data_IF_487847185164
#
_entry.id   IF_487847185164
#
_cell.length_a   1.000
_cell.length_b   1.000
_cell.length_c   1.000
_cell.angle_alpha   90.00
_cell.angle_beta   90.00
_cell.angle_gamma   90.00
#
_symmetry.space_group_name_H-M   'P 1'
#
loop_
_entity.id
_entity.type
_entity.pdbx_description
1 polymer ?
#
# COMPACT_ATOMS: atom_id res chain seq x y z
N UNK A 1 18.80 6.57 -3.13
CA UNK A 1 18.65 5.98 -3.23
C UNK A 1 17.65 6.23 -3.15
N UNK A 2 17.78 6.11 -2.98
CA UNK A 2 16.72 6.08 -2.90
C UNK A 2 16.19 5.62 -3.61
N UNK A 3 16.94 5.32 -3.09
CA UNK A 3 15.83 4.94 -3.89
C UNK A 3 14.80 5.16 -3.19
N UNK A 4 13.76 6.16 -3.84
CA UNK A 4 12.56 6.52 -3.40
C UNK A 4 11.19 5.92 -3.83
N UNK A 5 11.73 5.08 -4.38
CA UNK A 5 10.48 4.26 -4.53
C UNK A 5 10.33 2.52 -4.54
N UNK A 6 9.38 1.77 -4.23
CA UNK A 6 9.46 0.59 -4.47
C UNK A 6 9.96 -0.58 -5.99
N UNK A 7 10.86 -1.24 -5.90
CA UNK A 7 10.76 -1.83 -7.01
C UNK A 7 9.52 -2.60 -7.70
N UNK A 8 8.78 -2.81 -8.96
CA UNK A 8 7.79 -3.44 -9.51
C UNK A 8 7.89 -5.06 -9.21
N UNK A 9 9.75 -5.67 -9.33
CA UNK A 9 9.33 -6.71 -9.07
C UNK A 9 9.34 -7.52 -8.00
N UNK A 10 8.75 -6.27 -6.95
CA UNK A 10 8.79 -6.38 -5.55
C UNK A 10 8.02 -7.66 -5.34
N UNK A 11 8.07 -8.49 -4.30
CA UNK A 11 6.90 -9.65 -4.25
C UNK A 11 6.18 -9.34 -3.22
N UNK A 12 4.72 -9.81 -2.94
CA UNK A 12 3.50 -9.25 -2.80
C UNK A 12 3.72 -8.51 -1.38
N UNK A 13 2.58 -7.50 -1.23
CA UNK A 13 3.31 -6.68 -0.02
C UNK A 13 1.64 -7.20 0.96
N UNK A 14 1.88 -7.38 1.60
CA UNK A 14 0.94 -7.83 3.08
C UNK A 14 0.34 -6.87 3.70
N UNK A 15 -1.23 -6.36 3.66
CA UNK A 15 -1.50 -5.63 4.47
C UNK A 15 -1.68 -6.57 6.50
N UNK A 16 -1.82 -6.11 6.98
CA UNK A 16 -2.87 -6.76 8.29
C UNK A 16 -4.21 -5.97 8.59
N UNK A 17 -4.87 -6.08 8.32
CA UNK A 17 -6.13 -5.82 8.31
C UNK A 17 -6.68 -4.77 7.58
N UNK A 18 -6.40 -4.92 6.33
CA UNK A 18 -6.58 -4.86 5.01
C UNK A 18 -7.80 -4.09 5.10
N UNK A 19 -8.91 -4.17 5.06
CA UNK A 19 -10.40 -3.59 5.24
C UNK A 19 -10.39 -2.44 6.06
N UNK A 20 -9.61 -1.71 6.74
CA UNK A 20 -9.31 -0.82 8.08
C UNK A 20 -9.37 0.10 7.37
N UNK A 21 -9.79 1.55 8.02
CA UNK A 21 -9.88 3.00 7.55
C UNK A 21 -8.51 3.12 6.79
N UNK A 22 -8.68 3.69 6.23
CA UNK A 22 -7.02 3.97 5.42
C UNK A 22 -6.07 2.65 4.76
N UNK A 23 -6.52 1.87 5.27
CA UNK A 23 -5.63 0.83 4.42
C UNK A 23 -5.94 0.57 2.99
N UNK A 24 -7.70 -0.04 2.93
CA UNK A 24 -8.01 -0.48 1.41
C UNK A 24 -7.59 0.30 0.39
N UNK A 25 -7.26 1.91 0.71
CA UNK A 25 -7.27 2.62 -0.10
C UNK A 25 -5.52 2.72 -0.74
N UNK A 26 -5.19 2.85 -0.03
CA UNK A 26 -3.41 2.19 -0.03
C UNK A 26 -3.12 1.11 -0.92
N UNK A 27 -3.77 0.15 -0.66
CA UNK A 27 -3.86 -1.36 -0.85
C UNK A 27 -4.75 -1.36 -2.38
N UNK A 28 -5.30 -0.45 -2.80
CA UNK A 28 -6.15 -0.35 -4.23
C UNK A 28 -5.00 0.47 -5.15
N UNK A 29 -4.11 1.48 -4.40
CA UNK A 29 -3.64 2.54 -5.01
C UNK A 29 -2.57 1.31 -5.54
N UNK A 30 -1.71 0.61 -4.66
CA UNK A 30 -0.65 -0.14 -5.24
C UNK A 30 -0.63 -1.20 -5.93
N UNK A 31 -2.40 -1.78 -5.88
CA UNK A 31 -2.34 -2.65 -6.93
C UNK A 31 -2.08 -2.25 -8.09
N UNK A 32 -3.20 -0.74 -8.39
CA UNK A 32 -3.04 -0.25 -9.85
C UNK A 32 -1.91 0.34 -10.04
N UNK A 33 -0.66 0.43 -9.22
CA UNK A 33 0.31 0.73 -9.87
C UNK A 33 1.57 -0.17 -10.37
N UNK A 34 0.78 -1.38 -9.75
CA UNK A 34 0.84 -3.09 -10.60
C UNK A 34 2.04 -3.64 -9.53
N UNK A 35 1.82 -3.52 -8.61
CA UNK A 35 2.33 -4.42 -7.24
C UNK A 35 1.11 -5.59 -7.58
N UNK A 36 1.80 -6.61 -6.65
CA UNK A 36 1.44 -7.57 -6.11
C UNK A 36 0.78 -7.92 -4.79
N UNK A 37 -0.53 -7.09 -4.16
CA UNK A 37 -1.34 -6.93 -3.14
C UNK A 37 -2.24 -8.00 -3.17
N UNK A 38 -1.80 -7.88 -1.48
CA UNK A 38 -2.26 -9.28 -0.65
C UNK A 38 -2.88 -8.51 1.20
N UNK A 39 -3.94 -9.53 2.02
CA UNK A 39 -3.84 -9.07 2.66
C UNK A 39 -4.58 -9.80 3.57
N UNK A 40 -4.78 -9.52 5.12
CA UNK A 40 -5.67 -10.35 5.77
C UNK A 40 -6.65 -9.81 6.86
N UNK A 41 -7.84 -10.01 7.22
CA UNK A 41 -9.02 -9.36 7.88
C UNK A 41 -9.78 -10.18 7.93
N UNK A 42 -10.20 -10.42 9.81
CA UNK A 42 -10.79 -11.11 10.20
C UNK A 42 -12.54 -11.11 9.87
N UNK A 43 -12.79 -9.83 9.28
CA UNK A 43 -14.09 -9.59 8.95
C UNK A 43 -14.13 -9.33 7.43
N UNK A 44 -15.68 -9.66 7.06
CA UNK A 44 -15.76 -9.85 5.75
C UNK A 44 -16.98 -8.98 5.75
N UNK A 45 -15.91 -7.64 4.93
CA UNK A 45 -16.84 -6.53 4.21
C UNK A 45 -17.10 -6.26 2.96
N UNK A 46 -17.82 -5.29 2.57
CA UNK A 46 -18.26 -4.86 1.36
C UNK A 46 -16.62 -4.17 0.85
N UNK A 47 -15.65 -3.78 1.41
CA UNK A 47 -14.49 -3.17 1.12
C UNK A 47 -13.72 -4.60 0.81
N UNK A 48 -13.88 -5.41 1.76
CA UNK A 48 -12.45 -6.45 1.66
C UNK A 48 -13.48 -7.32 -0.08
N UNK A 49 -14.55 -7.84 -0.11
CA UNK A 49 -15.09 -8.06 -1.61
C UNK A 49 -14.91 -7.35 -2.62
N UNK A 50 -14.93 -6.21 -2.32
CA UNK A 50 -14.16 -4.74 -3.75
C UNK A 50 -12.75 -5.04 -3.86
N UNK A 51 -12.39 -5.50 -3.05
CA UNK A 51 -10.76 -6.08 -3.05
C UNK A 51 -10.27 -6.55 -3.25
N UNK A 52 -10.93 -8.22 -3.12
CA UNK A 52 -10.87 -9.42 -4.01
C UNK A 52 -11.46 -9.11 -5.54
N UNK A 53 -12.45 -8.47 -5.37
CA UNK A 53 -13.09 -8.65 -7.24
C UNK A 53 -12.04 -7.65 -7.87
N UNK A 54 -10.98 -6.84 -7.34
CA UNK A 54 -10.30 -6.04 -7.93
C UNK A 54 -8.83 -6.93 -8.40
N UNK A 55 -9.19 -8.16 -7.72
CA UNK A 55 -7.53 -8.96 -7.48
C UNK A 55 -6.66 -8.96 -6.79
N UNK A 56 -7.06 -8.20 -5.32
CA UNK A 56 -6.09 -8.79 -4.41
C UNK A 56 -6.62 -9.87 -3.73
N UNK A 57 -5.58 -10.32 -3.14
CA UNK A 57 -5.56 -11.83 -2.26
C UNK A 57 -6.01 -11.41 -1.08
N UNK A 58 -7.07 -11.54 -0.18
CA UNK A 58 -7.48 -12.02 0.95
C UNK A 58 -7.89 -12.87 1.68
N UNK A 59 -7.48 -12.83 3.05
CA UNK A 59 -7.10 -14.09 3.58
C UNK A 59 -8.06 -13.64 4.96
N UNK A 60 -9.29 -14.21 5.49
CA UNK A 60 -10.26 -13.84 6.49
C UNK A 60 -9.70 -14.45 7.84
N UNK A 61 -8.79 -15.21 8.10
CA UNK A 61 -8.04 -15.63 8.82
C UNK A 61 -6.33 -15.25 9.45
N UNK A 62 -5.85 -14.71 10.60
CA UNK A 62 -4.77 -14.36 11.03
C UNK A 62 -3.80 -15.68 11.05
N UNK A 63 -2.96 -15.61 9.78
CA UNK A 63 -2.01 -17.23 10.15
C UNK A 63 -0.51 -16.82 9.41
N UNK A 64 0.28 -17.40 9.70
CA UNK A 64 1.74 -17.35 9.63
C UNK A 64 1.35 -17.33 8.44
N UNK A 65 1.31 -18.36 7.62
CA UNK A 65 1.30 -18.87 6.40
C UNK A 65 1.38 -17.56 5.33
N UNK A 66 0.18 -16.59 5.90
CA UNK A 66 -0.43 -15.54 5.20
C UNK A 66 1.16 -14.68 4.94
N UNK A 67 2.00 -14.61 5.22
CA UNK A 67 3.36 -13.75 5.53
C UNK A 67 4.50 -14.30 4.93
N UNK A 68 4.49 -15.72 4.84
CA UNK A 68 5.79 -16.42 4.32
C UNK A 68 6.50 -16.03 3.30
N UNK A 69 5.34 -15.63 2.12
CA UNK A 69 6.25 -15.22 1.21
C UNK A 69 6.04 -13.90 0.73
N UNK A 70 5.77 -12.79 1.75
CA UNK A 70 5.43 -11.51 1.76
C UNK A 70 6.72 -10.89 1.24
N UNK A 71 6.83 -9.53 0.87
CA UNK A 71 7.88 -9.12 0.87
C UNK A 71 7.95 -7.29 1.55
N UNK A 72 6.66 -7.51 1.97
CA UNK A 72 6.72 -5.67 3.20
C UNK A 72 5.43 -6.47 4.01
N UNK A 73 5.40 -5.65 4.92
CA UNK A 73 4.00 -5.95 5.60
C UNK A 73 3.90 -4.37 6.21
N UNK A 74 2.29 -4.34 5.61
CA UNK A 74 1.80 -3.28 6.29
C UNK A 74 0.81 -3.04 7.39
N UNK A 75 1.15 -2.00 8.65
CA UNK A 75 0.02 -2.43 9.42
C UNK A 75 -0.13 -0.87 9.56
N UNK A 76 -1.53 -0.71 10.63
CA UNK A 76 -2.01 0.59 11.18
C UNK A 76 -1.80 0.29 12.22
N UNK A 77 -1.87 1.49 13.43
CA UNK A 77 -1.97 1.89 14.75
C UNK A 77 -3.26 1.02 15.58
N UNK A 78 -3.83 0.06 14.71
CA UNK A 78 -5.24 -1.03 15.09
C UNK A 78 -4.27 -2.01 15.47
N UNK A 79 -3.34 -2.56 15.10
CA UNK A 79 -2.62 -3.99 14.44
C UNK A 79 -2.13 -3.88 16.35
N UNK A 80 -2.08 -5.07 16.90
CA UNK A 80 -1.34 -5.37 18.25
C UNK A 80 -0.19 -5.93 17.84
N UNK A 81 0.73 -5.98 18.99
CA UNK A 81 2.24 -6.20 18.81
C UNK A 81 2.23 -7.99 18.68
N UNK A 82 1.35 -8.54 19.24
CA UNK A 82 1.08 -9.63 19.55
C UNK A 82 0.22 -10.38 18.11
N UNK A 83 -0.37 -9.98 17.64
CA UNK A 83 -1.20 -10.41 15.83
C UNK A 83 -0.09 -11.09 15.61
N UNK A 84 -0.39 -12.74 15.13
CA UNK A 84 0.39 -13.53 14.44
C UNK A 84 1.33 -13.14 13.93
N UNK A 85 0.49 -12.53 12.19
CA UNK A 85 0.94 -11.99 11.13
C UNK A 85 2.36 -11.49 11.68
N UNK A 86 1.70 -10.56 12.07
CA UNK A 86 3.05 -9.19 12.19
C UNK A 86 4.42 -10.05 13.13
N UNK A 87 4.10 -11.09 14.31
CA UNK A 87 5.30 -11.42 14.90
C UNK A 87 6.14 -12.59 14.19
N UNK A 88 5.10 -13.18 13.68
CA UNK A 88 5.77 -14.07 12.43
C UNK A 88 6.87 -13.07 11.28
N UNK A 89 6.25 -12.00 10.77
CA UNK A 89 7.04 -11.27 10.10
C UNK A 89 8.16 -10.61 10.60
N UNK A 90 8.34 -9.86 11.35
CA UNK A 90 9.53 -9.54 12.42
C UNK A 90 10.48 -11.06 12.24
N UNK A 91 9.90 -11.96 12.82
CA UNK A 91 10.98 -13.22 13.23
C UNK A 91 11.46 -13.67 11.83
N UNK A 92 10.77 -13.75 10.68
CA UNK A 92 11.59 -13.30 9.23
C UNK A 92 12.13 -12.47 8.63
N UNK A 93 12.02 -11.54 9.56
CA UNK A 93 12.44 -10.62 8.76
C UNK A 93 12.62 -10.09 8.28
N UNK A 94 10.91 -9.59 7.46
CA UNK A 94 10.23 -8.94 6.47
C UNK A 94 10.14 -7.45 7.07
N UNK A 95 10.34 -6.08 6.20
CA UNK A 95 10.27 -5.41 6.15
C UNK A 95 8.76 -5.01 6.92
N UNK A 96 8.58 -4.12 7.99
CA UNK A 96 7.76 -4.05 8.40
C UNK A 96 7.20 -2.18 8.50
N UNK A 97 6.08 -1.56 7.51
CA UNK A 97 5.98 0.00 7.75
C UNK A 97 4.38 -0.17 8.20
N UNK A 98 4.50 1.18 8.81
CA UNK A 98 3.27 1.90 9.02
C UNK A 98 2.49 2.30 7.91
N UNK A 99 1.06 2.36 8.00
CA UNK A 99 -0.12 2.58 7.25
C UNK A 99 1.04 4.19 6.60
N UNK A 100 1.29 5.03 7.77
CA UNK A 100 1.56 6.65 7.20
C UNK A 100 3.13 6.58 6.29
N UNK A 101 3.13 5.35 6.49
CA UNK A 101 4.91 5.30 6.17
C UNK A 101 5.05 4.91 4.46
N UNK A 102 3.97 3.94 4.47
CA UNK A 102 3.43 3.74 3.12
C UNK A 102 2.79 4.83 2.35
N UNK A 103 2.14 5.33 2.97
CA UNK A 103 1.39 6.57 2.49
C UNK A 103 2.16 7.68 2.01
N UNK A 104 3.28 7.53 3.10
CA UNK A 104 4.38 9.35 2.44
C UNK A 104 5.12 8.26 0.89
N UNK A 105 5.07 7.14 0.95
CA UNK A 105 6.07 6.70 -0.14
C UNK A 105 5.20 6.81 -1.66
N UNK A 106 3.85 5.88 -1.17
CA UNK A 106 3.09 6.83 -2.21
C UNK A 106 2.81 7.76 -2.97
N UNK A 107 2.70 9.02 -1.81
CA UNK A 107 3.20 10.54 -2.04
C UNK A 107 4.27 10.67 -2.71
N UNK A 108 5.24 10.35 -2.48
CA UNK A 108 7.10 10.32 -3.28
C UNK A 108 6.92 10.01 -4.94
N UNK A 109 6.19 8.55 -4.57
CA UNK A 109 6.44 8.34 -6.09
C UNK A 109 5.06 9.03 -6.96
N UNK A 110 4.25 9.50 -6.44
CA UNK A 110 3.45 9.76 -7.28
C UNK A 110 4.08 11.46 -8.01
N UNK A 111 4.67 12.24 -6.81
CA UNK A 111 5.41 13.50 -6.81
C UNK A 111 6.58 12.71 -7.92
N UNK A 112 7.10 12.10 -8.04
CA UNK A 112 8.16 11.63 -9.06
C UNK A 112 7.56 11.45 -10.43
N UNK A 113 5.88 10.79 -10.63
CA UNK A 113 5.61 10.60 -11.81
C UNK A 113 5.40 11.77 -12.29
N UNK A 114 4.67 12.80 -11.81
CA UNK A 114 4.43 14.09 -12.05
C UNK A 114 5.59 14.91 -12.27
N UNK A 115 6.81 14.63 -12.05
CA UNK A 115 8.01 15.51 -12.36
C UNK A 115 8.58 15.30 -13.58
N UNK A 116 8.15 13.67 -14.14
CA UNK A 116 8.82 13.15 -14.94
C UNK A 116 8.15 13.21 -15.93
N UNK A 117 6.62 13.53 -15.78
CA UNK A 117 5.84 13.25 -16.83
C UNK A 117 5.53 15.10 -17.74
N UNK A 118 6.04 16.04 -16.71
CA UNK A 118 6.22 17.72 -17.26
C UNK A 118 7.24 17.77 -17.60
N UNK A 119 8.35 16.84 -17.87
CA UNK A 119 9.35 17.37 -18.78
C UNK A 119 8.70 16.77 -20.29
N UNK A 120 8.10 16.11 -20.68
CA UNK A 120 7.35 15.94 -21.72
C UNK A 120 6.21 16.59 -22.62
N UNK A 121 5.97 17.39 -21.45
CA UNK A 121 4.85 18.06 -21.76
C UNK A 121 4.23 18.24 -20.74
N UNK A 122 3.44 18.75 -20.44
CA UNK A 122 3.15 19.74 -19.47
C UNK A 122 1.93 19.37 -18.83
N UNK A 123 1.57 18.54 -18.80
CA UNK A 123 0.66 18.77 -18.40
C UNK A 123 0.25 18.59 -17.64
N UNK A 124 0.22 18.31 -17.04
CA UNK A 124 -0.76 18.08 -16.37
C UNK A 124 -0.66 18.13 -14.90
N UNK A 125 -0.55 18.55 -15.13
CA UNK A 125 -0.62 19.44 -14.01
C UNK A 125 -1.92 19.09 -13.28
N UNK A 126 -2.23 19.04 -13.96
CA UNK A 126 -3.39 19.30 -13.64
C UNK A 126 -3.95 17.96 -12.69
N UNK A 127 -3.14 17.46 -12.28
CA UNK A 127 -3.95 16.74 -11.39
C UNK A 127 -3.55 16.69 -10.13
N UNK A 128 -3.19 17.57 -9.79
CA UNK A 128 -3.45 17.50 -8.63
C UNK A 128 -4.41 17.77 -7.71
N UNK A 129 -4.43 17.56 -8.23
CA UNK A 129 -4.74 18.20 -7.20
C UNK A 129 -5.60 17.79 -6.28
N UNK A 130 -4.77 17.28 -6.50
CA UNK A 130 -4.59 17.09 -5.77
C UNK A 130 -5.47 17.20 -4.98
N UNK A 131 -5.48 17.39 -4.63
CA UNK A 131 -5.38 17.91 -4.43
C UNK A 131 -5.45 18.07 -3.72
N UNK A 132 -5.17 18.33 -4.29
CA UNK A 132 -4.92 19.30 -3.96
C UNK A 132 -4.88 19.74 -3.93
N UNK A 133 -4.59 20.39 -3.01
CA UNK A 133 -4.92 21.26 -3.31
C UNK A 133 -4.32 21.93 -3.22
N UNK A 134 -4.00 22.10 -3.40
CA UNK A 134 -3.82 22.83 -3.70
C UNK A 134 -3.75 23.84 -4.33
N UNK A 135 -3.02 23.92 -4.48
CA UNK A 135 -2.81 25.02 -4.83
C UNK A 135 -2.38 25.33 -5.01
N UNK A 136 -2.39 25.06 -5.54
CA UNK A 136 -1.54 26.03 -6.06
C UNK A 136 -1.27 25.19 -6.90
N UNK A 137 -0.60 25.17 -6.79
CA UNK A 137 0.09 25.16 -7.69
C UNK A 137 0.27 24.83 -8.07
N UNK A 138 0.42 24.56 -8.38
CA UNK A 138 0.86 24.58 -8.97
C UNK A 138 1.19 24.26 -9.12
N UNK A 139 1.81 23.96 -9.47
CA UNK A 139 2.15 23.51 -9.52
C UNK A 139 1.70 23.61 -9.90
#
# INVERSE_FOLDING_TARGET
MIATRLPLNLGPIHFIGIGGIGMSGIAEVLLNLGYSVQGSDIKKTNITVRLSSLGVDIFHEHDTDNVTNCSVVVISSAIKKDNLELAFAKQLGIPIVSRAEMLAELMRMKLNIVVAGSHGKTTTLSLIHISEPTRRTPI
#
